data_IF_372141000495
#
_entry.id   IF_372141000495
#
_cell.length_a   1.000
_cell.length_b   1.000
_cell.length_c   1.000
_cell.angle_alpha   90.00
_cell.angle_beta   90.00
_cell.angle_gamma   90.00
#
_symmetry.space_group_name_H-M   'P 1'
#
loop_
_entity.id
_entity.type
_entity.pdbx_description
1 polymer ?
#
# COMPACT_ATOMS: atom_id res chain seq x y z
N UNK A 1 -1.66 -9.74 -10.50
CA UNK A 1 -1.73 -9.81 -9.10
C UNK A 1 -0.56 -10.29 -8.40
N UNK A 2 -0.05 -9.45 -7.70
CA UNK A 2 0.92 -9.83 -7.09
C UNK A 2 0.24 -10.66 -5.10
N UNK A 3 0.80 -12.22 -5.89
CA UNK A 3 0.59 -13.42 -5.45
C UNK A 3 1.28 -13.32 -3.88
N UNK A 4 1.29 -12.71 -2.81
CA UNK A 4 1.65 -12.95 -2.15
C UNK A 4 2.55 -14.19 -1.33
N UNK A 5 3.96 -14.37 -1.92
CA UNK A 5 5.00 -15.72 -1.36
C UNK A 5 5.15 -15.23 -0.24
N UNK A 6 4.59 -15.98 1.11
CA UNK A 6 4.62 -15.39 2.37
C UNK A 6 6.02 -15.90 2.91
N UNK A 7 6.82 -16.65 2.14
CA UNK A 7 7.67 -17.15 2.85
C UNK A 7 9.07 -17.10 2.73
N UNK A 8 9.67 -15.82 1.48
CA UNK A 8 10.89 -15.47 1.02
C UNK A 8 11.34 -14.36 1.27
N UNK A 9 12.14 -14.04 2.46
CA UNK A 9 13.13 -12.69 2.49
C UNK A 9 13.06 -12.27 1.35
N UNK A 10 12.86 -10.71 1.21
CA UNK A 10 12.86 -9.70 0.57
C UNK A 10 14.22 -9.68 -0.39
N UNK A 11 14.58 -9.99 -1.56
CA UNK A 11 16.01 -9.54 -2.13
C UNK A 11 16.00 -8.49 -2.02
N UNK A 12 17.01 -7.91 -0.87
CA UNK A 12 17.15 -6.35 -1.21
C UNK A 12 18.76 -6.15 -2.30
N UNK A 13 18.78 -5.08 -2.57
CA UNK A 13 19.52 -4.39 -3.44
C UNK A 13 20.35 -3.45 -2.99
N UNK A 14 21.90 -3.74 -2.68
CA UNK A 14 22.32 -2.14 -2.32
C UNK A 14 22.01 -1.14 -3.33
N UNK A 15 21.98 0.04 -2.84
CA UNK A 15 21.87 1.05 -3.52
C UNK A 15 22.75 2.13 -2.90
N UNK A 16 23.51 3.10 -3.71
CA UNK A 16 24.51 4.50 -3.58
C UNK A 16 23.15 5.52 -3.21
N UNK A 17 22.71 5.90 -2.32
CA UNK A 17 22.29 7.40 -1.87
C UNK A 17 22.88 7.91 -1.50
N UNK A 18 22.93 9.56 -1.61
CA UNK A 18 23.20 10.33 -0.93
C UNK A 18 21.75 11.60 0.19
N UNK A 19 22.79 11.75 1.26
CA UNK A 19 21.31 11.99 2.14
C UNK A 19 21.98 13.73 2.62
N UNK A 20 21.37 13.96 3.46
CA UNK A 20 22.21 15.61 3.99
C UNK A 20 23.13 14.87 4.98
N UNK A 21 24.05 15.66 5.48
CA UNK A 21 25.21 15.18 5.97
C UNK A 21 25.13 15.03 7.63
N UNK A 22 23.97 16.21 8.15
CA UNK A 22 24.19 16.98 9.80
C UNK A 22 22.71 15.76 9.82
N UNK A 23 21.52 15.67 8.80
CA UNK A 23 20.67 14.46 9.53
C UNK A 23 21.29 13.30 9.69
N UNK A 24 22.04 12.61 8.75
CA UNK A 24 22.37 11.47 8.90
C UNK A 24 24.09 11.26 10.28
N UNK A 25 24.71 12.23 10.26
CA UNK A 25 25.51 12.50 11.65
C UNK A 25 24.39 12.47 12.90
N UNK A 26 23.51 13.59 12.66
CA UNK A 26 22.69 12.82 14.11
C UNK A 26 21.89 11.78 14.30
N UNK A 27 21.51 11.30 12.87
CA UNK A 27 20.95 9.30 13.66
C UNK A 27 22.03 9.05 13.67
N UNK A 28 23.23 8.81 13.61
CA UNK A 28 24.33 7.86 14.10
C UNK A 28 24.40 8.28 15.00
N UNK A 29 24.73 9.63 15.63
CA UNK A 29 24.43 10.17 16.79
C UNK A 29 23.30 9.40 18.03
N UNK A 30 22.50 9.40 17.46
CA UNK A 30 21.21 8.16 17.82
C UNK A 30 21.02 6.72 17.95
N UNK A 31 22.02 6.02 17.55
CA UNK A 31 22.00 4.25 17.25
C UNK A 31 21.14 4.48 16.24
N UNK A 32 20.59 4.82 15.35
CA UNK A 32 19.71 4.37 14.21
C UNK A 32 20.41 3.35 13.30
N UNK A 33 19.53 2.42 13.26
CA UNK A 33 19.50 1.58 11.90
C UNK A 33 18.79 2.25 10.87
N UNK A 34 19.74 3.05 10.15
CA UNK A 34 19.53 3.97 8.64
C UNK A 34 18.71 3.01 7.57
N UNK A 35 19.52 1.57 7.13
CA UNK A 35 19.50 0.70 6.57
C UNK A 35 17.51 0.28 6.55
N UNK A 36 17.17 -0.04 8.15
CA UNK A 36 15.96 -0.41 8.30
C UNK A 36 14.96 0.57 8.40
N UNK A 37 15.50 1.94 8.59
CA UNK A 37 14.63 2.68 8.64
C UNK A 37 13.77 3.32 6.76
N UNK A 38 15.04 3.32 6.52
CA UNK A 38 15.01 3.97 5.09
C UNK A 38 14.29 3.12 4.12
N UNK A 39 14.50 1.91 4.54
CA UNK A 39 13.88 0.77 3.62
C UNK A 39 12.49 0.97 4.32
N UNK A 40 11.61 1.07 5.18
CA UNK A 40 10.58 1.24 6.07
C UNK A 40 9.79 2.49 5.06
N UNK A 41 10.57 3.36 5.21
CA UNK A 41 10.32 5.03 4.63
C UNK A 41 9.70 4.63 2.98
N UNK A 42 10.81 4.21 2.41
CA UNK A 42 10.60 3.96 1.31
C UNK A 42 9.33 2.51 0.63
N UNK A 43 9.10 1.76 1.21
CA UNK A 43 7.97 0.97 1.10
C UNK A 43 7.04 2.02 1.43
N UNK A 44 6.87 2.56 2.42
CA UNK A 44 5.56 3.37 2.58
C UNK A 44 5.14 3.77 1.42
N UNK A 45 5.96 5.07 1.41
CA UNK A 45 6.18 6.04 -0.07
C UNK A 45 5.81 5.23 -1.29
N UNK A 46 6.47 3.92 -1.75
CA UNK A 46 5.52 3.10 -2.99
C UNK A 46 4.64 2.60 -2.76
N UNK A 47 4.21 2.31 -1.83
CA UNK A 47 2.61 1.74 -1.61
C UNK A 47 1.48 3.13 -1.70
N UNK A 48 1.61 4.60 -0.92
CA UNK A 48 0.74 5.40 -1.12
C UNK A 48 1.24 5.35 -2.64
N UNK A 49 2.22 5.75 -3.40
CA UNK A 49 2.65 6.32 -5.15
C UNK A 49 1.45 5.51 -5.79
N UNK A 50 1.71 3.90 -5.54
CA UNK A 50 1.18 2.71 -6.08
C UNK A 50 -0.63 3.01 -6.32
N UNK A 51 -1.19 3.66 -4.88
CA UNK A 51 -2.65 3.66 -4.71
C UNK A 51 -3.15 4.62 -5.16
N UNK A 52 -2.33 5.41 -5.05
CA UNK A 52 -2.80 6.96 -5.69
C UNK A 52 -2.83 6.84 -7.49
N UNK A 53 -2.02 6.32 -8.24
CA UNK A 53 -2.17 5.87 -9.12
C UNK A 53 -3.07 5.04 -9.68
N UNK A 54 -3.32 4.05 -8.90
CA UNK A 54 -4.58 2.79 -9.48
C UNK A 54 -6.13 3.76 -8.78
N UNK A 55 -5.89 4.48 -8.33
CA UNK A 55 -6.98 4.86 -8.03
C UNK A 55 -7.30 5.74 -9.16
N UNK A 56 -6.42 6.65 -9.45
CA UNK A 56 -6.92 7.61 -10.49
C UNK A 56 -6.93 6.97 -11.76
N UNK A 57 -6.51 5.78 -12.07
CA UNK A 57 -6.75 5.00 -13.20
C UNK A 57 -8.04 4.41 -13.56
N UNK A 58 -8.35 3.93 -11.91
CA UNK A 58 -9.41 3.03 -12.35
C UNK A 58 -11.16 3.85 -11.94
N UNK A 59 -10.66 5.08 -11.26
CA UNK A 59 -11.74 6.22 -11.08
C UNK A 59 -12.95 6.14 -11.92
N UNK A 60 -13.26 5.83 -13.36
CA UNK A 60 -14.34 5.94 -13.88
C UNK A 60 -14.89 4.66 -13.55
N UNK A 61 -14.20 3.69 -13.75
CA UNK A 61 -14.72 2.08 -13.50
C UNK A 61 -15.16 1.84 -12.11
N UNK A 62 -14.89 2.72 -10.78
CA UNK A 62 -14.76 2.75 -9.59
C UNK A 62 -16.69 3.76 -9.38
N UNK A 63 -16.42 4.69 -10.19
CA UNK A 63 -17.73 5.36 -10.10
C UNK A 63 -18.97 5.05 -11.34
N UNK A 64 -18.40 4.18 -12.24
CA UNK A 64 -19.68 3.28 -12.51
C UNK A 64 -19.60 2.02 -11.99
N UNK A 65 -19.20 1.53 -11.14
CA UNK A 65 -19.78 0.10 -10.36
C UNK A 65 -20.15 1.20 -9.22
N UNK A 66 -19.86 1.92 -8.64
CA UNK A 66 -21.04 2.78 -7.55
C UNK A 66 -22.06 3.50 -7.58
N UNK A 67 -22.16 3.53 -8.92
CA UNK A 67 -23.40 4.21 -9.83
C UNK A 67 -24.33 2.88 -10.20
N UNK A 68 -23.71 1.70 -10.55
CA UNK A 68 -24.72 0.61 -10.55
C UNK A 68 -25.29 -0.34 -9.39
N UNK A 69 -23.98 0.20 -8.19
CA UNK A 69 -24.42 -0.48 -6.83
C UNK A 69 -25.83 0.49 -6.42
N UNK A 70 -25.90 1.88 -6.79
CA UNK A 70 -27.00 2.72 -5.93
C UNK A 70 -28.39 2.50 -6.79
N UNK A 71 -28.67 1.84 -8.00
CA UNK A 71 -29.12 1.68 -8.69
C UNK A 71 -29.88 0.43 -8.76
N UNK A 72 -28.95 -0.70 -8.66
CA UNK A 72 -29.20 -1.89 -8.49
C UNK A 72 -29.12 -2.96 -7.17
N UNK A 73 -28.90 -1.89 -6.38
CA UNK A 73 -28.34 -2.45 -4.89
C UNK A 73 -26.83 -3.51 -5.42
N UNK A 74 -26.29 -4.31 -3.51
CA UNK A 74 -25.27 -5.08 -3.96
C UNK A 74 -25.69 -6.50 -4.78
N UNK A 75 -25.08 -6.70 -5.45
CA UNK A 75 -25.47 -8.29 -6.55
C UNK A 75 -25.55 -9.61 -6.17
N UNK A 76 -25.05 -9.55 -4.91
CA UNK A 76 -24.83 -10.66 -3.88
C UNK A 76 -25.75 -10.96 -2.78
N UNK A 77 -26.74 -9.30 -2.36
CA UNK A 77 -27.42 -9.24 -1.06
C UNK A 77 -28.28 -10.20 -1.36
N UNK A 78 -29.09 -10.83 -2.11
CA UNK A 78 -29.91 -12.38 -2.43
C UNK A 78 -29.43 -13.05 -1.96
N UNK A 79 -28.05 -13.65 -2.19
CA UNK A 79 -27.59 -14.89 -1.79
C UNK A 79 -26.87 -14.43 0.07
N UNK A 80 -26.95 -13.62 0.51
CA UNK A 80 -26.26 -12.98 2.24
C UNK A 80 -27.33 -13.92 3.42
N UNK A 81 -26.23 -15.61 3.45
CA UNK A 81 -26.87 -16.10 4.51
C UNK A 81 -26.84 -15.76 5.67
N UNK A 82 -25.94 -14.90 6.23
CA UNK A 82 -25.32 -15.14 7.28
C UNK A 82 -25.45 -13.67 8.16
N UNK A 83 -26.51 -12.80 7.37
CA UNK A 83 -26.48 -11.42 8.45
C UNK A 83 -28.02 -11.05 8.52
N UNK A 84 -28.77 -12.43 8.61
CA UNK A 84 -30.02 -12.14 8.69
C UNK A 84 -30.68 -12.77 10.23
N UNK A 85 -30.51 -11.96 11.09
CA UNK A 85 -30.56 -12.41 12.36
C UNK A 85 -29.77 -11.33 13.20
N UNK A 86 -30.76 -10.03 13.76
CA UNK A 86 -30.83 -9.72 15.53
C UNK A 86 -32.13 -10.31 15.66
#
# INVERSE_FOLDING_TARGET
MLTADRTTRPIKRAVNLSLNAEVLDKARGMGMNLSATVDALLAEEVRKQYWQRWNAENKEAIEHYNARIEREGLPLARYRTFMKGG
#
